data_IF_864925275939
#
_entry.id   IF_864925275939
#
_cell.length_a   1.000
_cell.length_b   1.000
_cell.length_c   1.000
_cell.angle_alpha   90.00
_cell.angle_beta   90.00
_cell.angle_gamma   90.00
#
_symmetry.space_group_name_H-M   'P 1'
#
loop_
_entity.id
_entity.type
_entity.pdbx_description
1 polymer ?
#
# COMPACT_ATOMS: atom_id res chain seq x y z
N UNK A 1 -24.68 -25.99 3.49
CA UNK A 1 -23.76 -27.19 4.13
C UNK A 1 -24.09 -25.67 5.86
N UNK A 2 -24.40 -26.32 6.94
CA UNK A 2 -24.39 -25.80 8.15
C UNK A 2 -23.14 -24.68 8.64
N UNK A 3 -22.87 -23.86 9.30
CA UNK A 3 -21.65 -23.14 9.86
C UNK A 3 -20.96 -24.03 11.10
N UNK A 4 -20.17 -23.90 11.10
CA UNK A 4 -19.44 -24.93 12.44
C UNK A 4 -19.50 -25.97 12.94
N UNK A 5 -19.40 -26.74 11.42
CA UNK A 5 -19.51 -28.30 11.56
C UNK A 5 -18.16 -28.58 11.18
N UNK A 6 -17.48 -29.56 11.96
CA UNK A 6 -15.85 -30.18 11.81
C UNK A 6 -16.31 -31.36 10.22
N UNK A 7 -17.46 -31.50 10.21
CA UNK A 7 -17.69 -33.01 9.29
C UNK A 7 -18.56 -32.67 8.07
N UNK A 8 -18.54 -32.84 7.14
CA UNK A 8 -19.30 -32.75 5.74
C UNK A 8 -19.96 -33.47 5.09
N UNK A 9 -21.32 -33.59 4.41
CA UNK A 9 -21.42 -34.76 3.71
C UNK A 9 -21.00 -34.44 2.49
N UNK A 10 -20.12 -35.82 1.26
CA UNK A 10 -19.44 -36.32 0.35
C UNK A 10 -20.12 -35.29 -0.33
N UNK A 11 -21.36 -34.67 -0.76
CA UNK A 11 -21.42 -33.83 -1.73
C UNK A 11 -21.13 -32.52 -1.72
N UNK A 12 -20.39 -32.08 -0.65
CA UNK A 12 -19.72 -30.75 -0.23
C UNK A 12 -18.32 -30.99 -0.44
N UNK A 13 -17.77 -32.15 -0.54
CA UNK A 13 -16.30 -32.11 -0.95
C UNK A 13 -15.22 -31.24 -1.80
N UNK A 14 -15.80 -31.21 -2.61
CA UNK A 14 -15.21 -30.71 -3.84
C UNK A 14 -15.01 -29.45 -3.61
N UNK A 15 -15.51 -28.15 -3.09
CA UNK A 15 -15.46 -26.91 -2.49
C UNK A 15 -14.84 -26.78 -1.59
N UNK A 16 -15.12 -27.70 -0.70
CA UNK A 16 -14.04 -27.73 0.72
C UNK A 16 -12.55 -27.98 0.04
N UNK A 17 -12.07 -28.95 -0.87
CA UNK A 17 -10.74 -29.25 -1.28
C UNK A 17 -10.73 -27.73 -1.94
N UNK A 18 -10.98 -26.97 -2.65
CA UNK A 18 -10.65 -26.01 -3.42
C UNK A 18 -11.06 -24.93 -2.73
N UNK A 19 -11.03 -24.90 -1.25
CA UNK A 19 -11.07 -23.50 -0.09
C UNK A 19 -9.84 -24.20 0.83
N UNK A 20 -9.76 -25.01 0.66
CA UNK A 20 -8.48 -25.61 1.46
C UNK A 20 -7.42 -25.57 0.60
N UNK A 21 -7.21 -25.72 -0.73
CA UNK A 21 -6.42 -25.31 -1.83
C UNK A 21 -5.76 -23.64 -1.82
N UNK A 22 -7.25 -22.54 -1.88
CA UNK A 22 -6.76 -21.59 -1.52
C UNK A 22 -6.28 -20.69 -0.18
N UNK A 23 -6.71 -21.55 1.08
CA UNK A 23 -6.29 -21.30 2.78
C UNK A 23 -4.65 -21.34 2.08
N UNK A 24 -3.54 -22.58 1.68
CA UNK A 24 -2.49 -22.81 1.61
C UNK A 24 -1.79 -21.46 0.39
N UNK A 25 -2.33 -20.70 -0.58
CA UNK A 25 -2.11 -20.02 -1.39
C UNK A 25 -1.81 -18.77 -0.52
N UNK A 26 -3.16 -18.39 0.32
CA UNK A 26 -2.80 -17.08 0.90
C UNK A 26 -2.36 -17.74 2.24
N UNK A 27 -1.63 -18.22 2.87
CA UNK A 27 -0.69 -18.20 3.52
C UNK A 27 1.01 -18.47 2.86
N UNK A 28 0.85 -19.03 1.72
CA UNK A 28 2.48 -18.48 0.88
C UNK A 28 2.38 -16.45 0.22
N UNK A 29 1.24 -16.21 0.12
CA UNK A 29 0.95 -15.09 -0.08
C UNK A 29 1.38 -14.35 1.02
N UNK A 30 1.09 -14.59 2.33
CA UNK A 30 1.36 -13.73 3.37
C UNK A 30 2.70 -13.41 3.85
N UNK A 31 3.20 -14.89 3.91
CA UNK A 31 4.88 -15.20 4.00
C UNK A 31 5.63 -14.20 2.61
N UNK A 32 5.33 -14.07 1.84
CA UNK A 32 5.46 -13.56 0.62
C UNK A 32 5.36 -11.68 0.71
N UNK A 33 4.51 -11.48 1.17
CA UNK A 33 3.86 -9.80 1.79
C UNK A 33 4.74 -9.41 3.18
N UNK A 34 5.08 -10.46 4.13
CA UNK A 34 6.30 -10.36 4.65
C UNK A 34 8.04 -10.13 4.57
N UNK A 35 8.00 -10.99 3.45
CA UNK A 35 9.46 -10.39 2.89
C UNK A 35 9.65 -8.75 1.64
N UNK A 36 8.60 -8.77 1.07
CA UNK A 36 8.31 -7.63 0.61
C UNK A 36 8.34 -6.31 1.48
N UNK A 37 7.75 -6.49 2.80
CA UNK A 37 8.03 -5.68 3.96
C UNK A 37 9.41 -5.27 4.08
N UNK A 38 10.03 -6.26 4.66
CA UNK A 38 11.45 -6.78 5.10
C UNK A 38 12.04 -5.88 4.04
N UNK A 39 12.16 -6.25 2.49
CA UNK A 39 13.24 -5.63 1.67
C UNK A 39 12.69 -3.97 1.41
N UNK A 40 11.66 -3.82 1.36
CA UNK A 40 11.26 -2.10 1.85
C UNK A 40 12.28 -1.30 2.93
N UNK A 41 12.52 -2.02 3.67
CA UNK A 41 12.95 -1.29 5.17
C UNK A 41 14.37 -1.19 5.13
N UNK A 42 14.69 -2.12 4.52
CA UNK A 42 16.31 -2.76 4.57
C UNK A 42 17.16 -2.67 3.63
N UNK A 43 16.51 -2.20 1.84
CA UNK A 43 17.48 -2.27 0.65
C UNK A 43 16.80 -1.10 -0.34
N UNK A 44 15.70 -0.34 0.06
CA UNK A 44 14.91 0.77 -0.55
C UNK A 44 15.30 1.82 -0.43
N UNK A 45 15.75 2.92 -1.08
CA UNK A 45 16.52 4.25 -0.53
C UNK A 45 15.25 4.89 0.10
N UNK A 46 15.27 5.98 0.26
CA UNK A 46 14.35 6.73 0.55
C UNK A 46 12.88 7.44 0.11
N UNK A 47 11.92 7.37 -0.28
CA UNK A 47 11.17 7.27 -0.98
C UNK A 47 10.63 8.95 -1.48
N UNK A 48 10.34 9.28 -2.43
CA UNK A 48 10.20 10.99 -2.62
C UNK A 48 8.78 10.96 -1.77
N UNK A 49 8.76 12.04 -1.71
CA UNK A 49 7.48 12.86 -0.66
C UNK A 49 5.93 12.52 -0.95
N UNK A 50 6.14 12.19 -2.35
CA UNK A 50 4.59 11.91 -2.87
C UNK A 50 4.62 10.66 -4.22
N UNK A 51 5.03 9.56 -3.45
CA UNK A 51 5.24 8.91 -4.58
C UNK A 51 4.01 7.93 -5.96
N UNK A 52 2.92 8.61 -5.08
CA UNK A 52 1.56 8.74 -5.92
C UNK A 52 1.19 9.48 -7.14
N UNK A 53 2.12 10.97 -6.65
CA UNK A 53 1.76 11.89 -7.58
C UNK A 53 1.67 11.75 -9.24
N UNK A 54 0.81 12.14 -9.80
CA UNK A 54 1.15 12.04 -11.72
C UNK A 54 1.24 13.91 -12.01
N UNK A 55 1.70 14.11 -13.30
CA UNK A 55 1.28 14.82 -13.88
C UNK A 55 0.63 15.89 -14.08
N UNK A 56 -0.07 17.33 -13.93
CA UNK A 56 -1.11 17.69 -14.33
C UNK A 56 -1.27 17.67 -15.85
N UNK A 57 -2.25 17.93 -16.96
CA UNK A 57 -2.17 18.15 -18.10
C UNK A 57 -1.94 18.91 -18.87
N UNK A 58 -1.15 20.14 -18.26
CA UNK A 58 -0.32 21.16 -18.88
C UNK A 58 1.32 21.03 -18.41
N UNK A 59 1.71 20.05 -18.06
CA UNK A 59 2.97 20.26 -17.18
C UNK A 59 3.99 18.87 -17.96
N UNK A 60 4.72 19.27 -18.58
CA UNK A 60 5.83 18.18 -18.97
C UNK A 60 6.22 17.57 -17.64
N UNK A 61 6.66 16.08 -18.02
CA UNK A 61 7.26 15.01 -17.29
C UNK A 61 8.61 15.24 -16.59
N UNK A 62 9.24 16.05 -17.72
CA UNK A 62 10.62 16.79 -17.17
C UNK A 62 10.52 17.35 -16.74
N UNK A 63 9.69 18.53 -16.12
CA UNK A 63 9.23 19.28 -14.96
C UNK A 63 8.80 19.01 -13.95
N UNK A 64 8.10 18.02 -13.75
CA UNK A 64 7.13 17.19 -13.23
C UNK A 64 8.56 16.62 -12.16
N UNK A 65 8.97 15.78 -12.52
CA UNK A 65 10.36 15.15 -12.00
C UNK A 65 11.66 16.25 -11.18
N UNK A 66 11.58 17.12 -12.20
CA UNK A 66 12.61 18.23 -11.42
C UNK A 66 11.81 19.42 -10.35
N UNK A 67 10.18 19.95 -10.59
CA UNK A 67 9.96 20.30 -9.45
C UNK A 67 9.80 19.31 -8.08
N UNK A 68 10.03 19.75 -7.35
CA UNK A 68 9.77 19.33 -5.48
C UNK A 68 8.39 19.57 -5.08
N UNK A 69 8.07 21.20 -5.87
CA UNK A 69 6.56 21.15 -5.29
C UNK A 69 5.44 20.85 -6.58
N UNK A 70 5.19 19.44 -5.75
CA UNK A 70 3.95 18.74 -6.52
C UNK A 70 2.81 19.14 -5.50
N UNK A 71 1.74 19.87 -5.90
CA UNK A 71 0.61 20.04 -5.89
C UNK A 71 -0.44 18.65 -4.83
N UNK A 72 -0.47 18.61 -4.08
CA UNK A 72 -1.21 17.75 -3.90
C UNK A 72 -3.22 18.38 -3.15
N UNK A 73 -3.70 17.26 -3.34
CA UNK A 73 -4.73 18.13 -2.92
C UNK A 73 -5.28 17.76 -1.52
N UNK A 74 -4.24 17.01 -0.41
CA UNK A 74 -4.41 16.68 0.74
C UNK A 74 -2.80 16.57 1.61
N UNK A 75 -2.76 17.33 2.74
CA UNK A 75 -1.38 17.47 3.39
C UNK A 75 -0.42 16.58 3.46
N UNK A 76 -0.91 15.32 3.59
CA UNK A 76 0.06 13.79 3.78
C UNK A 76 1.20 14.20 2.69
N UNK A 77 0.71 14.38 1.50
CA UNK A 77 1.60 13.99 0.50
C UNK A 77 2.60 15.78 0.27
N UNK A 78 2.45 16.61 1.00
CA UNK A 78 3.18 18.24 1.28
C UNK A 78 4.21 18.17 2.00
N UNK A 79 4.26 16.82 3.12
CA UNK A 79 6.01 16.53 3.89
C UNK A 79 6.63 16.22 3.21
N UNK A 80 8.07 16.42 4.11
CA UNK A 80 8.84 15.36 3.55
C UNK A 80 8.55 13.86 3.93
N UNK A 81 9.42 12.90 3.12
CA UNK A 81 10.01 11.58 3.45
C UNK A 81 11.17 10.96 3.50
N UNK A 82 11.47 10.87 5.17
CA UNK A 82 10.68 10.86 6.36
C UNK A 82 9.78 11.87 6.94
N UNK A 83 8.82 11.76 7.33
CA UNK A 83 8.05 12.76 8.47
C UNK A 83 8.99 13.64 9.75
N UNK A 84 9.08 14.93 9.66
CA UNK A 84 9.94 15.05 11.03
C UNK A 84 8.85 15.30 12.03
N UNK A 85 9.39 15.08 13.09
CA UNK A 85 8.78 15.19 14.63
C UNK A 85 7.61 15.73 15.16
N UNK A 86 7.82 17.06 14.25
CA UNK A 86 7.15 18.52 14.55
C UNK A 86 6.85 18.90 12.76
N UNK A 87 5.98 18.25 12.49
CA UNK A 87 5.48 17.98 11.04
C UNK A 87 5.30 19.53 10.54
N UNK A 88 4.49 20.54 11.26
CA UNK A 88 4.33 21.85 10.87
C UNK A 88 4.66 23.15 12.24
N UNK A 89 5.36 23.81 11.41
CA UNK A 89 6.21 25.06 12.27
C UNK A 89 4.88 26.15 12.83
N UNK A 90 4.02 26.26 11.25
CA UNK A 90 3.35 26.60 11.45
C UNK A 90 2.19 26.09 11.14
N UNK A 91 0.39 26.43 11.34
CA UNK A 91 -0.52 25.27 10.84
C UNK A 91 -1.16 26.12 9.40
N UNK A 92 -1.09 24.96 8.28
CA UNK A 92 -1.17 25.40 7.51
C UNK A 92 -3.09 25.71 7.09
N UNK A 93 -2.74 27.22 6.02
CA UNK A 93 -3.86 27.88 6.26
C UNK A 93 -4.87 27.32 5.05
N UNK A 94 -5.99 27.05 5.45
CA UNK A 94 -7.20 26.89 4.48
C UNK A 94 -8.23 28.02 4.15
N UNK A 95 -8.22 28.27 2.92
CA UNK A 95 -9.58 29.14 2.60
C UNK A 95 -10.71 28.66 2.56
#
# INVERSE_FOLDING_TARGET
MPRRIPDYPDAFSGWNAVSSFGSLVSVIATILFGYIIYDIFVNQPVSNNNPWGVASYFTSESLFIENESQSSNTLEWTLASPIPFHAFKMLPAQS
#
